data_IF_648708132028
#
_entry.id   IF_648708132028
#
_cell.length_a   1.000
_cell.length_b   1.000
_cell.length_c   1.000
_cell.angle_alpha   90.00
_cell.angle_beta   90.00
_cell.angle_gamma   90.00
#
_symmetry.space_group_name_H-M   'P 1'
#
loop_
_entity.id
_entity.type
_entity.pdbx_description
1 polymer ?
#
# COMPACT_ATOMS: atom_id res chain seq x y z
N UNK A 1 8.30 -2.54 -16.93
CA UNK A 1 8.80 -1.88 -15.39
C UNK A 1 7.95 -3.10 -14.57
N UNK A 2 8.33 -4.14 -14.07
CA UNK A 2 7.81 -5.73 -13.08
C UNK A 2 8.19 -5.26 -12.16
N UNK A 3 7.16 -4.77 -10.85
CA UNK A 3 7.12 -4.78 -9.51
C UNK A 3 7.51 -5.83 -8.89
N UNK A 4 8.15 -5.81 -7.85
CA UNK A 4 7.83 -6.82 -6.62
C UNK A 4 6.62 -7.09 -6.26
N UNK A 5 5.41 -8.41 -6.89
CA UNK A 5 4.50 -8.31 -6.62
C UNK A 5 3.96 -8.81 -5.61
N UNK A 6 4.92 -8.81 -4.20
CA UNK A 6 4.15 -9.40 -3.39
C UNK A 6 4.53 -8.75 -1.62
N UNK A 7 5.38 -7.42 -2.06
CA UNK A 7 5.60 -6.86 -0.56
C UNK A 7 4.97 -5.78 0.33
N UNK A 8 3.50 -5.96 -0.35
CA UNK A 8 2.41 -5.33 1.11
C UNK A 8 1.39 -5.64 1.67
N UNK A 9 2.06 -6.23 3.03
CA UNK A 9 1.10 -5.97 4.35
C UNK A 9 1.21 -5.30 5.14
N UNK A 10 2.15 -4.99 5.80
CA UNK A 10 2.32 -4.09 7.02
C UNK A 10 2.64 -2.72 6.82
N UNK A 11 2.36 -1.72 7.68
CA UNK A 11 3.10 -0.58 7.63
C UNK A 11 4.76 0.00 7.92
N UNK A 12 5.09 -1.58 8.35
CA UNK A 12 6.45 -1.37 8.95
C UNK A 12 7.28 -1.67 7.67
N UNK A 13 6.87 -2.99 6.62
CA UNK A 13 7.03 -2.71 5.40
C UNK A 13 7.05 -1.56 4.33
N UNK A 14 6.11 -1.16 4.50
CA UNK A 14 6.28 0.28 3.93
C UNK A 14 7.19 1.31 4.47
N UNK A 15 7.47 1.33 5.58
CA UNK A 15 8.38 2.55 6.16
C UNK A 15 9.50 1.75 5.60
N UNK A 16 9.92 0.61 5.59
CA UNK A 16 11.49 -0.05 5.23
C UNK A 16 11.63 -0.02 3.50
N UNK A 17 10.54 0.19 2.93
CA UNK A 17 10.63 0.60 1.50
C UNK A 17 10.63 2.17 0.90
N UNK A 18 10.14 2.94 2.31
CA UNK A 18 10.10 4.24 2.58
C UNK A 18 11.68 4.49 2.55
N UNK A 19 12.16 4.30 3.71
CA UNK A 19 13.38 4.16 4.18
C UNK A 19 14.69 4.26 2.69
N UNK A 20 14.36 2.94 1.93
CA UNK A 20 15.34 2.99 1.01
C UNK A 20 15.36 3.73 -0.30
N UNK A 21 14.30 4.36 0.19
CA UNK A 21 13.83 5.54 -1.07
C UNK A 21 14.67 6.76 -0.95
N UNK A 22 14.70 7.15 0.53
CA UNK A 22 14.77 8.49 1.40
C UNK A 22 16.18 8.45 1.69
N UNK A 23 16.42 7.39 2.67
CA UNK A 23 17.73 7.70 3.16
C UNK A 23 19.26 7.97 2.11
N UNK A 24 19.27 6.97 1.25
CA UNK A 24 20.31 7.17 0.01
C UNK A 24 20.35 8.89 -0.32
N UNK A 25 19.44 9.52 -0.70
CA UNK A 25 19.54 11.34 -0.97
C UNK A 25 20.24 11.63 0.21
N UNK A 26 19.54 11.43 0.96
CA UNK A 26 20.33 11.87 2.86
C UNK A 26 21.58 11.64 3.13
N UNK A 27 22.18 10.20 2.74
CA UNK A 27 23.16 9.86 2.94
C UNK A 27 24.02 11.01 2.36
N UNK A 28 23.78 10.76 0.98
CA UNK A 28 25.01 11.75 -0.50
C UNK A 28 24.72 12.89 0.27
N UNK A 29 23.54 13.45 0.79
CA UNK A 29 23.52 15.57 0.97
C UNK A 29 24.29 15.38 2.37
N UNK A 30 24.53 14.63 3.60
CA UNK A 30 24.60 14.83 4.68
C UNK A 30 26.11 13.95 4.96
N UNK A 31 26.56 13.33 4.11
CA UNK A 31 28.19 13.57 3.76
C UNK A 31 28.54 14.76 3.05
N UNK A 32 28.60 15.05 1.98
CA UNK A 32 28.71 16.49 1.73
C UNK A 32 28.86 17.22 2.94
N UNK A 33 27.77 17.37 3.65
CA UNK A 33 27.68 18.25 4.86
C UNK A 33 28.83 18.40 5.87
N UNK A 34 29.29 17.14 6.13
CA UNK A 34 29.66 16.41 7.00
C UNK A 34 31.17 16.70 6.84
N UNK A 35 31.41 16.55 5.43
CA UNK A 35 32.95 16.81 4.93
C UNK A 35 33.34 18.26 5.21
N UNK A 36 32.16 19.33 4.41
CA UNK A 36 32.63 20.80 4.90
C UNK A 36 33.13 21.15 5.99
N UNK A 37 32.14 20.95 7.11
CA UNK A 37 32.26 20.84 8.46
C UNK A 37 33.42 20.14 8.81
N UNK A 38 34.16 19.50 8.40
CA UNK A 38 35.72 19.14 8.47
C UNK A 38 36.67 20.15 8.62
N UNK A 39 36.18 20.31 7.02
CA UNK A 39 37.53 21.10 6.14
C UNK A 39 36.99 22.92 6.55
N UNK A 40 36.44 22.91 7.60
CA UNK A 40 36.06 24.28 7.94
C UNK A 40 35.41 25.27 7.05
N UNK A 41 35.01 24.73 5.90
CA UNK A 41 34.49 25.29 4.76
C UNK A 41 32.67 25.68 5.05
N UNK A 42 32.29 27.00 4.62
CA UNK A 42 30.23 27.63 4.58
C UNK A 42 30.32 26.39 3.38
N UNK A 43 29.10 25.78 4.19
CA UNK A 43 28.30 24.86 2.99
C UNK A 43 27.43 26.23 2.33
N UNK A 44 28.27 27.04 1.71
CA UNK A 44 27.66 27.78 0.70
C UNK A 44 26.41 27.23 -0.24
N UNK A 45 25.72 27.85 -1.62
CA UNK A 45 25.16 27.64 -2.56
C UNK A 45 25.13 26.66 -3.39
N UNK A 46 26.53 26.72 -3.58
CA UNK A 46 27.12 25.99 -4.97
C UNK A 46 27.26 24.21 -3.93
N UNK A 47 27.30 24.36 -3.26
CA UNK A 47 27.83 22.69 -2.61
C UNK A 47 25.98 22.23 -1.90
N UNK A 48 24.83 22.96 -1.80
CA UNK A 48 23.52 23.19 -1.79
C UNK A 48 22.97 22.22 -3.18
N UNK A 49 23.81 22.96 -3.96
CA UNK A 49 23.14 22.74 -5.65
C UNK A 49 23.74 21.07 -5.49
N UNK A 50 25.30 21.34 -5.48
CA UNK A 50 25.67 20.07 -6.08
C UNK A 50 25.60 18.76 -4.96
N UNK A 51 25.08 18.84 -3.80
CA UNK A 51 23.89 18.33 -3.06
C UNK A 51 22.72 17.74 -3.48
N UNK A 52 21.99 18.98 -3.66
CA UNK A 52 20.60 18.62 -4.29
C UNK A 52 20.42 17.83 -5.70
N UNK A 53 21.65 18.42 -6.81
CA UNK A 53 21.80 17.46 -7.59
C UNK A 53 22.40 15.95 -7.62
N UNK A 54 22.91 15.83 -6.98
CA UNK A 54 23.59 14.34 -6.20
C UNK A 54 22.20 13.68 -5.73
N UNK A 55 21.58 14.08 -5.14
CA UNK A 55 20.53 13.54 -4.25
C UNK A 55 19.26 13.47 -5.34
N UNK A 56 19.26 14.32 -5.81
CA UNK A 56 17.97 13.70 -7.19
C UNK A 56 18.71 12.98 -8.33
N UNK A 57 19.60 12.60 -8.27
CA UNK A 57 20.46 11.59 -9.37
C UNK A 57 20.24 10.34 -8.57
N UNK A 58 20.43 10.52 -7.10
CA UNK A 58 20.00 9.03 -6.40
C UNK A 58 18.42 8.55 -6.75
N UNK A 59 18.11 9.26 -6.59
CA UNK A 59 16.03 9.73 -6.75
C UNK A 59 16.14 8.90 -8.04
N UNK A 60 16.43 9.47 -9.37
CA UNK A 60 15.85 9.33 -10.88
C UNK A 60 16.80 7.91 -11.37
N UNK A 61 18.15 7.90 -10.70
CA UNK A 61 18.48 6.77 -11.18
C UNK A 61 18.02 5.12 -10.90
N UNK A 62 17.78 4.44 -12.39
CA UNK A 62 16.58 3.28 -11.62
C UNK A 62 17.63 2.43 -10.40
N UNK A 63 17.19 1.89 -9.51
CA UNK A 63 17.65 1.32 -8.74
C UNK A 63 17.32 -0.59 -9.24
N UNK A 64 18.41 -1.28 -9.92
CA UNK A 64 18.56 -2.47 -10.44
C UNK A 64 18.48 -3.37 -9.17
N UNK A 65 16.92 -4.31 -9.76
CA UNK A 65 16.89 -5.08 -8.55
C UNK A 65 17.17 -6.00 -8.51
N UNK A 66 17.35 -6.91 -6.91
CA UNK A 66 18.06 -7.84 -6.37
C UNK A 66 17.87 -9.17 -7.35
N UNK A 67 16.71 -9.15 -8.25
CA UNK A 67 16.36 -10.09 -9.23
C UNK A 67 16.48 -10.34 -11.11
N UNK A 68 16.95 -8.88 -11.13
CA UNK A 68 17.54 -8.69 -12.43
C UNK A 68 18.81 -9.29 -13.27
N UNK A 69 19.06 -10.20 -11.86
CA UNK A 69 20.70 -10.48 -11.89
C UNK A 69 20.55 -11.47 -12.65
N UNK A 70 19.70 -12.58 -12.98
CA UNK A 70 19.25 -14.08 -13.12
C UNK A 70 19.26 -14.03 -15.04
N UNK A 71 19.31 -13.47 -15.99
CA UNK A 71 19.43 -13.60 -17.38
C UNK A 71 20.12 -13.22 -18.23
N UNK A 72 21.40 -12.45 -18.10
CA UNK A 72 22.06 -12.26 -18.84
C UNK A 72 23.74 -12.38 -18.91
N UNK A 73 24.19 -12.57 -17.38
CA UNK A 73 25.09 -13.35 -17.07
C UNK A 73 25.68 -13.91 -15.88
N UNK A 74 25.57 -15.40 -15.72
CA UNK A 74 26.13 -16.27 -14.43
C UNK A 74 26.77 -15.60 -12.90
N UNK A 75 26.44 -14.58 -13.23
CA UNK A 75 26.86 -13.63 -11.66
C UNK A 75 26.16 -12.53 -11.36
N UNK A 76 25.43 -12.61 -10.00
CA UNK A 76 24.64 -11.65 -9.74
C UNK A 76 26.05 -11.07 -8.94
N UNK A 77 25.87 -9.35 -9.53
CA UNK A 77 27.22 -8.60 -8.78
C UNK A 77 26.49 -8.52 -7.42
N UNK A 78 27.41 -8.49 -6.09
CA UNK A 78 27.12 -8.35 -4.88
C UNK A 78 26.74 -6.59 -4.68
N UNK A 79 25.85 -6.59 -3.55
CA UNK A 79 25.18 -5.54 -3.32
C UNK A 79 25.87 -4.31 -3.63
N UNK A 80 27.39 -4.43 -2.46
CA UNK A 80 28.17 -3.10 -2.48
C UNK A 80 28.84 -3.05 -4.03
N UNK A 81 28.84 -3.62 -4.82
CA UNK A 81 29.67 -3.47 -6.40
C UNK A 81 28.30 -2.68 -7.00
N UNK A 82 27.13 -3.05 -6.63
CA UNK A 82 25.76 -2.35 -7.57
C UNK A 82 25.49 -1.15 -7.17
N UNK A 83 25.88 -1.11 -5.54
CA UNK A 83 25.79 0.66 -4.89
C UNK A 83 26.82 1.45 -5.46
N UNK A 84 28.13 0.77 -5.44
CA UNK A 84 29.48 1.23 -5.73
C UNK A 84 29.41 2.20 -7.55
N UNK A 85 29.07 1.03 -8.09
CA UNK A 85 28.55 1.16 -9.78
C UNK A 85 27.78 2.34 -9.82
N UNK A 86 26.46 2.63 -8.96
CA UNK A 86 25.76 3.52 -9.27
C UNK A 86 26.11 4.88 -9.06
N UNK A 87 27.03 4.39 -7.45
CA UNK A 87 27.55 6.18 -7.40
C UNK A 87 28.92 6.80 -8.48
N UNK A 88 29.32 5.53 -9.18
CA UNK A 88 30.40 5.84 -9.77
C UNK A 88 29.66 6.96 -11.54
N UNK A 89 27.83 5.95 -11.17
CA UNK A 89 27.60 7.27 -12.69
C UNK A 89 27.26 8.16 -12.19
N UNK A 90 26.80 8.33 -11.30
CA UNK A 90 26.51 9.94 -10.45
C UNK A 90 27.60 10.99 -11.20
N UNK A 91 28.71 10.23 -9.87
CA UNK A 91 29.80 11.27 -10.44
C UNK A 91 30.29 11.31 -11.86
N UNK A 92 30.09 10.53 -12.63
CA UNK A 92 30.73 10.96 -14.29
C UNK A 92 29.48 11.83 -14.68
N UNK A 93 28.08 11.51 -14.07
CA UNK A 93 26.88 12.52 -14.61
C UNK A 93 27.63 14.24 -13.73
N UNK A 94 28.07 14.42 -12.77
CA UNK A 94 28.20 14.96 -12.38
C UNK A 94 28.92 16.25 -12.25
N UNK A 95 30.16 15.51 -12.84
CA UNK A 95 31.00 15.74 -13.47
C UNK A 95 30.84 16.21 -15.02
N UNK A 96 30.32 15.49 -15.80
CA UNK A 96 30.17 16.00 -16.84
C UNK A 96 28.91 17.09 -16.84
N UNK A 97 28.37 17.37 -16.18
CA UNK A 97 27.27 18.41 -15.84
C UNK A 97 28.61 20.12 -15.33
N UNK A 98 29.34 19.51 -14.26
CA UNK A 98 30.51 20.43 -14.02
C UNK A 98 31.51 20.79 -15.00
N UNK A 99 31.84 20.19 -16.04
CA UNK A 99 32.38 20.39 -17.22
C UNK A 99 32.00 21.41 -17.82
N UNK A 100 30.39 21.10 -18.33
CA UNK A 100 29.66 21.70 -19.70
C UNK A 100 29.49 23.09 -18.67
N UNK A 101 28.98 23.43 -17.87
CA UNK A 101 28.34 24.17 -16.79
C UNK A 101 29.99 25.60 -16.60
N UNK A 102 30.83 24.58 -16.62
CA UNK A 102 32.40 25.54 -16.45
C UNK A 102 32.47 25.84 -14.88
N UNK A 103 31.34 25.38 -14.07
CA UNK A 103 31.56 25.38 -12.73
C UNK A 103 32.68 24.53 -12.11
N UNK A 104 33.53 23.86 -12.58
CA UNK A 104 33.99 23.06 -12.07
C UNK A 104 34.91 23.18 -10.96
N UNK A 105 35.68 24.75 -11.90
CA UNK A 105 36.94 25.41 -10.70
C UNK A 105 35.98 26.19 -9.25
N UNK A 106 34.96 26.17 -8.95
CA UNK A 106 34.21 26.64 -8.20
C UNK A 106 34.93 26.05 -6.75
N UNK A 107 34.78 24.59 -6.61
CA UNK A 107 34.47 23.29 -6.02
C UNK A 107 36.24 22.99 -5.44
N UNK A 108 36.39 22.75 -3.99
CA UNK A 108 36.96 22.55 -3.65
C UNK A 108 37.64 21.24 -4.09
N UNK A 109 38.72 20.56 -4.88
CA UNK A 109 39.22 19.57 -5.37
C UNK A 109 39.24 18.25 -4.18
N UNK A 110 39.90 18.69 -2.54
CA UNK A 110 40.30 18.07 -1.60
C UNK A 110 38.52 17.62 -1.21
N UNK A 111 37.52 18.10 -1.08
CA UNK A 111 35.98 18.03 -0.89
C UNK A 111 35.90 17.20 -1.52
N UNK A 112 35.60 17.54 -2.70
CA UNK A 112 35.10 16.61 -3.84
C UNK A 112 35.56 15.15 -3.65
N UNK A 113 37.06 15.27 -4.38
CA UNK A 113 37.50 13.60 -4.13
C UNK A 113 37.44 12.91 -2.46
N UNK A 114 37.08 13.39 -1.42
CA UNK A 114 36.62 12.72 0.06
C UNK A 114 35.87 12.52 -0.25
N UNK A 115 34.80 13.59 -0.75
CA UNK A 115 33.01 13.09 -0.79
C UNK A 115 32.81 11.94 -2.17
N UNK A 116 33.39 12.20 -2.92
CA UNK A 116 33.62 10.71 -3.81
C UNK A 116 34.07 9.32 -3.33
N UNK A 117 35.16 9.47 -2.21
CA UNK A 117 35.36 8.57 -1.55
C UNK A 117 34.64 7.69 -1.07
N UNK A 118 34.43 8.91 0.17
CA UNK A 118 33.55 8.33 1.68
C UNK A 118 32.00 7.96 1.18
N UNK A 119 31.33 8.81 0.37
CA UNK A 119 29.89 8.33 0.43
C UNK A 119 29.65 7.11 -0.03
N UNK A 120 30.08 6.39 -1.33
CA UNK A 120 30.06 4.97 -1.48
C UNK A 120 29.91 3.92 -0.21
N UNK A 121 31.25 4.19 0.86
CA UNK A 121 31.15 3.18 2.02
C UNK A 121 30.14 3.11 2.89
N UNK A 122 29.96 4.72 3.08
CA UNK A 122 28.67 5.06 3.71
C UNK A 122 27.06 4.41 3.67
N UNK A 123 26.62 4.86 2.03
CA UNK A 123 25.57 3.84 1.33
C UNK A 123 25.80 2.18 1.14
N UNK A 124 26.52 1.79 0.99
CA UNK A 124 26.86 0.22 1.15
C UNK A 124 26.80 0.08 2.85
N UNK A 125 27.27 0.62 3.36
CA UNK A 125 26.66 0.29 5.22
C UNK A 125 25.42 0.40 5.72
N UNK A 126 25.03 1.50 4.82
CA UNK A 126 23.08 1.99 5.43
C UNK A 126 22.57 0.80 4.41
N UNK A 127 22.79 0.91 2.95
CA UNK A 127 22.35 -0.28 2.36
C UNK A 127 22.27 -1.88 3.18
N UNK A 128 23.06 -2.26 3.37
CA UNK A 128 23.44 -3.45 4.46
C UNK A 128 22.36 -3.41 5.46
N UNK A 129 22.39 -2.73 5.99
CA UNK A 129 21.92 -1.97 7.39
C UNK A 129 20.36 -2.27 7.04
N UNK A 130 19.61 -1.26 6.06
CA UNK A 130 18.33 -1.44 5.51
C UNK A 130 18.08 -2.45 5.00
N UNK A 131 18.77 -3.73 4.26
CA UNK A 131 18.74 -4.93 4.05
C UNK A 131 18.88 -6.23 5.00
N UNK A 132 19.32 -5.96 6.34
CA UNK A 132 18.84 -6.81 7.20
C UNK A 132 17.80 -6.12 8.52
N UNK A 133 17.61 -4.65 8.21
CA UNK A 133 16.17 -4.37 8.65
C UNK A 133 14.80 -5.06 7.95
N UNK A 134 15.04 -5.02 6.37
CA UNK A 134 13.74 -5.62 5.99
C UNK A 134 14.38 -7.18 5.82
N UNK A 135 15.61 -7.77 6.88
CA UNK A 135 14.95 -9.35 6.48
C UNK A 135 14.51 -9.76 7.98
N UNK A 136 15.14 -8.60 8.92
CA UNK A 136 14.21 -9.06 10.52
C UNK A 136 12.84 -8.83 10.23
N UNK A 137 12.10 -7.79 9.68
CA UNK A 137 10.69 -7.38 9.30
C UNK A 137 9.91 -8.43 8.91
N UNK A 138 10.92 -8.84 7.47
CA UNK A 138 10.18 -9.75 6.46
C UNK A 138 9.95 -11.13 7.59
N UNK A 139 11.25 -11.46 8.20
CA UNK A 139 11.09 -13.26 9.20
C UNK A 139 10.34 -13.56 10.00
N UNK A 140 9.64 -11.94 10.87
CA UNK A 140 8.44 -12.21 11.48
C UNK A 140 7.62 -13.13 11.47
N UNK A 141 7.25 -14.15 11.72
CA UNK A 141 6.14 -15.04 11.03
C UNK A 141 4.97 -14.47 11.23
N UNK A 142 4.73 -13.66 12.19
CA UNK A 142 3.23 -12.68 12.40
C UNK A 142 3.23 -11.82 11.13
N UNK A 143 4.62 -11.27 10.18
CA UNK A 143 4.44 -10.49 8.87
C UNK A 143 4.42 -11.45 7.49
N UNK A 144 4.95 -12.68 7.97
CA UNK A 144 4.85 -13.62 6.99
C UNK A 144 3.44 -13.65 5.75
N UNK A 145 3.34 -13.11 4.69
CA UNK A 145 1.84 -13.75 3.99
C UNK A 145 1.97 -15.16 3.80
N UNK A 146 0.47 -15.56 4.05
CA UNK A 146 0.14 -16.68 4.13
C UNK A 146 -0.04 -17.56 2.37
N UNK A 147 0.84 -18.26 1.84
CA UNK A 147 0.57 -19.12 0.34
C UNK A 147 -0.34 -20.23 0.67
N UNK A 148 -1.51 -19.99 -0.72
CA UNK A 148 -2.12 -21.47 -1.23
C UNK A 148 -1.76 -21.46 -2.45
N UNK A 149 -1.70 -22.63 -2.94
CA UNK A 149 -1.63 -22.73 -4.68
C UNK A 149 -3.02 -23.78 -4.37
N UNK A 150 -3.95 -23.34 -6.17
CA UNK A 150 -4.81 -23.88 -7.08
C UNK A 150 -4.30 -25.06 -7.94
N UNK A 151 -4.21 -26.66 -8.32
CA UNK A 151 -3.92 -27.05 -9.02
C UNK A 151 -2.44 -27.20 -8.63
N UNK A 152 -2.36 -29.01 -8.16
CA UNK A 152 -1.19 -29.50 -7.90
C UNK A 152 -0.55 -29.94 -9.11
N UNK A 153 0.60 -29.37 -9.79
CA UNK A 153 1.36 -29.66 -10.97
C UNK A 153 2.96 -29.55 -10.58
N UNK A 154 3.70 -29.79 -11.58
CA UNK A 154 5.11 -29.68 -11.76
C UNK A 154 5.11 -28.12 -11.27
N UNK A 155 4.58 -27.06 -12.26
CA UNK A 155 4.93 -25.74 -11.90
C UNK A 155 4.65 -25.16 -10.65
N UNK A 156 3.64 -25.53 -9.85
CA UNK A 156 2.79 -25.00 -8.96
C UNK A 156 4.10 -25.85 -7.53
N UNK A 157 4.88 -26.90 -7.63
CA UNK A 157 5.59 -27.74 -6.58
C UNK A 157 6.89 -26.99 -7.11
N UNK A 158 7.02 -26.64 -8.10
CA UNK A 158 8.42 -25.94 -8.37
C UNK A 158 9.00 -24.72 -7.48
N UNK A 159 7.45 -23.43 -7.88
CA UNK A 159 7.21 -22.24 -7.12
C UNK A 159 7.42 -22.79 -5.94
N UNK A 160 6.62 -23.91 -4.91
CA UNK A 160 6.14 -23.51 -3.67
C UNK A 160 7.74 -24.09 -3.05
N UNK A 161 8.54 -25.08 -3.86
CA UNK A 161 10.15 -25.06 -3.33
C UNK A 161 11.08 -24.24 -3.30
N UNK A 162 10.48 -23.33 -4.28
CA UNK A 162 11.52 -22.23 -4.30
C UNK A 162 11.30 -20.93 -3.49
N UNK A 163 9.85 -20.84 -3.07
CA UNK A 163 9.48 -19.74 -1.80
C UNK A 163 9.72 -20.37 -0.62
N UNK A 164 9.56 -21.73 -0.32
CA UNK A 164 10.01 -22.19 0.60
C UNK A 164 11.36 -22.35 1.29
N UNK A 165 12.59 -22.81 -0.03
CA UNK A 165 13.85 -22.27 0.04
C UNK A 165 14.36 -21.14 0.08
N UNK A 166 13.38 -19.81 -0.32
CA UNK A 166 13.85 -18.41 0.32
C UNK A 166 12.90 -17.61 0.68
N UNK A 167 13.46 -17.75 2.35
CA UNK A 167 12.55 -17.03 3.35
C UNK A 167 12.72 -15.64 3.41
N UNK A 168 13.71 -15.04 2.75
CA UNK A 168 13.34 -13.66 2.46
C UNK A 168 12.60 -13.06 1.46
N UNK A 169 11.28 -13.89 0.88
CA UNK A 169 10.19 -13.37 0.22
C UNK A 169 9.23 -13.52 1.23
N UNK A 170 8.91 -13.21 2.51
CA UNK A 170 8.02 -13.50 3.24
C UNK A 170 6.88 -13.96 3.22
N UNK A 171 7.10 -14.71 2.91
CA UNK A 171 5.84 -16.32 2.09
C UNK A 171 6.19 -16.86 2.70
N UNK A 172 4.91 -17.73 3.47
CA UNK A 172 4.81 -19.07 4.12
C UNK A 172 3.51 -19.64 3.50
N UNK A 173 4.40 -20.97 2.56
CA UNK A 173 3.38 -22.02 1.64
C UNK A 173 2.65 -22.58 2.70
N UNK A 174 1.49 -22.78 2.66
CA UNK A 174 0.07 -23.68 3.94
C UNK A 174 -0.07 -24.50 2.89
N UNK A 175 0.21 -25.16 1.91
CA UNK A 175 -0.38 -25.80 1.17
C UNK A 175 -1.17 -26.06 -0.26
N UNK A 176 -1.72 -27.50 -0.90
CA UNK A 176 -2.51 -27.01 -2.27
C UNK A 176 -4.05 -26.94 -1.93
N UNK A 177 -4.77 -26.77 -3.13
CA UNK A 177 -6.48 -27.21 -3.04
C UNK A 177 -6.02 -27.84 -4.41
N UNK A 178 -6.78 -28.90 -4.89
CA UNK A 178 -7.20 -29.80 -5.48
C UNK A 178 -7.93 -30.77 -5.45
N UNK A 179 -8.67 -30.67 -6.54
CA UNK A 179 -9.87 -31.53 -6.42
C UNK A 179 -9.80 -33.06 -6.74
N UNK A 180 -8.63 -33.25 -6.68
CA UNK A 180 -7.77 -34.81 -7.32
C UNK A 180 -7.75 -35.55 -6.01
N UNK A 181 -7.31 -36.70 -6.07
CA UNK A 181 -7.38 -37.62 -4.88
C UNK A 181 -5.68 -37.17 -4.73
N UNK A 182 -5.16 -37.57 -3.46
CA UNK A 182 -3.35 -37.82 -3.28
C UNK A 182 -3.04 -38.82 -4.10
N UNK A 183 -3.58 -39.88 -4.16
CA UNK A 183 -3.31 -41.01 -4.73
C UNK A 183 -2.68 -40.77 -6.41
N UNK A 184 -4.18 -40.15 -6.97
CA UNK A 184 -3.98 -39.73 -8.36
C UNK A 184 -2.70 -38.34 -8.62
N UNK A 185 -2.12 -38.08 -7.60
CA UNK A 185 -0.74 -36.54 -7.47
C UNK A 185 0.32 -37.17 -7.95
N UNK A 186 0.27 -38.64 -7.57
CA UNK A 186 1.84 -39.57 -7.07
C UNK A 186 2.95 -38.63 -6.31
N UNK A 187 1.80 -37.85 -5.40
CA UNK A 187 2.44 -37.09 -4.74
C UNK A 187 2.55 -37.04 -3.09
N UNK A 188 2.65 -38.95 -3.02
CA UNK A 188 2.39 -39.42 -1.22
C UNK A 188 3.66 -38.98 -0.72
N UNK A 189 3.40 -37.91 0.26
CA UNK A 189 3.33 -37.42 1.38
C UNK A 189 4.86 -36.36 1.54
N UNK A 190 4.54 -35.87 0.26
CA UNK A 190 5.59 -34.35 0.27
C UNK A 190 4.82 -33.19 0.09
N UNK A 191 3.13 -33.04 -0.03
CA UNK A 191 2.40 -32.07 -0.32
C UNK A 191 1.15 -32.06 0.30
N UNK A 192 0.83 -31.09 1.16
CA UNK A 192 -0.19 -30.53 2.24
C UNK A 192 -1.47 -30.33 1.33
N UNK A 193 -2.28 -31.12 1.17
CA UNK A 193 -3.39 -30.97 0.55
C UNK A 193 -4.40 -30.31 1.45
N UNK A 194 -4.86 -28.95 1.09
CA UNK A 194 -5.80 -28.53 2.30
C UNK A 194 -7.09 -28.40 2.01
N UNK A 195 -7.73 -28.90 0.68
CA UNK A 195 -9.22 -29.27 0.45
C UNK A 195 -9.08 -29.60 -1.23
N UNK A 196 -10.43 -29.19 -1.50
CA UNK A 196 -11.34 -28.87 -2.82
C UNK A 196 -11.32 -27.79 -3.19
N UNK A 197 -11.66 -27.54 -4.30
CA UNK A 197 -11.66 -25.83 -5.33
C UNK A 197 -13.13 -25.23 -4.33
N UNK A 198 -14.00 -26.62 -3.95
CA UNK A 198 -15.74 -25.95 -3.70
C UNK A 198 -15.13 -25.44 -2.40
N UNK A 199 -13.57 -25.72 -1.48
CA UNK A 199 -13.69 -25.31 0.06
C UNK A 199 -12.87 -24.30 0.07
N UNK A 200 -12.61 -23.53 -0.86
CA UNK A 200 -11.62 -22.84 -1.13
C UNK A 200 -12.15 -21.18 -0.39
N UNK A 201 -12.80 -20.77 -0.55
CA UNK A 201 -13.41 -19.25 0.38
C UNK A 201 -13.51 -19.38 1.53
N UNK A 202 -14.00 -21.02 2.18
CA UNK A 202 -14.16 -21.05 3.73
C UNK A 202 -13.04 -21.33 4.06
N UNK A 203 -11.82 -22.09 3.41
CA UNK A 203 -10.57 -22.13 4.19
C UNK A 203 -9.98 -20.63 4.15
N UNK A 204 -9.64 -20.01 3.12
CA UNK A 204 -9.23 -18.43 2.55
C UNK A 204 -9.66 -17.81 4.52
N UNK A 205 -10.71 -17.37 4.33
CA UNK A 205 -11.37 -16.91 5.64
C UNK A 205 -10.65 -17.47 7.45
N UNK A 206 -10.94 -18.97 6.96
CA UNK A 206 -10.49 -19.99 7.99
C UNK A 206 -8.95 -19.68 8.60
N UNK A 207 -8.28 -19.95 8.05
CA UNK A 207 -6.83 -19.85 7.55
C UNK A 207 -6.32 -18.76 7.56
N UNK A 208 -7.17 -17.54 7.39
CA UNK A 208 -6.31 -16.03 7.25
C UNK A 208 -4.86 -16.24 6.22
N UNK A 209 -5.61 -16.83 4.97
CA UNK A 209 -4.78 -17.33 3.64
C UNK A 209 -4.60 -15.95 2.94
N UNK A 210 -3.47 -15.28 2.43
CA UNK A 210 -3.41 -13.74 1.71
C UNK A 210 -3.14 -13.32 0.78
N UNK A 211 -2.46 -15.12 -0.22
CA UNK A 211 -1.91 -15.51 -1.52
C UNK A 211 -2.64 -16.60 -2.23
N UNK A 212 -3.15 -16.64 -3.31
CA UNK A 212 -3.10 -17.80 -3.93
C UNK A 212 -2.75 -17.73 -5.42
N UNK A 213 -1.44 -18.83 -5.46
CA UNK A 213 -1.51 -19.01 -7.26
C UNK A 213 -2.25 -20.07 -7.53
N UNK A 214 -2.59 -19.61 -8.56
CA UNK A 214 -3.33 -20.62 -9.87
C UNK A 214 -2.82 -21.07 -10.90
N UNK A 215 -2.77 -22.41 -10.73
CA UNK A 215 -1.55 -23.01 -11.52
C UNK A 215 -2.58 -24.19 -12.49
N UNK A 216 -3.40 -23.61 -12.76
CA UNK A 216 -4.71 -24.62 -13.19
C UNK A 216 -4.39 -24.27 -14.85
N UNK A 217 -4.45 -25.53 -16.03
CA UNK A 217 -3.88 -25.50 -17.23
C UNK A 217 -5.31 -24.82 -17.85
N UNK A 218 -4.83 -23.35 -18.39
CA UNK A 218 -5.92 -22.84 -19.41
C UNK A 218 -6.89 -23.53 -19.98
N UNK A 219 -7.11 -24.81 -21.03
CA UNK A 219 -7.93 -25.51 -21.06
C UNK A 219 -8.73 -25.40 -20.31
N UNK A 220 -8.72 -25.27 -18.67
CA UNK A 220 -9.57 -24.90 -17.47
C UNK A 220 -10.02 -23.69 -17.00
N UNK A 221 -10.29 -22.94 -18.22
CA UNK A 221 -10.15 -21.42 -18.00
C UNK A 221 -11.45 -20.64 -17.49
N UNK A 222 -12.70 -21.96 -17.41
CA UNK A 222 -13.92 -22.00 -16.63
C UNK A 222 -14.02 -22.06 -14.97
N UNK A 223 -12.95 -23.20 -15.08
CA UNK A 223 -12.86 -23.24 -13.41
C UNK A 223 -12.17 -22.04 -12.52
N UNK A 224 -11.07 -21.66 -13.49
CA UNK A 224 -10.46 -20.08 -12.63
C UNK A 224 -11.75 -18.91 -12.49
N UNK A 225 -12.27 -19.15 -13.72
CA UNK A 225 -13.03 -17.78 -13.60
C UNK A 225 -14.11 -18.43 -12.50
N UNK A 226 -14.93 -19.32 -12.19
CA UNK A 226 -15.59 -19.82 -11.28
C UNK A 226 -15.09 -19.74 -9.77
N UNK A 227 -13.13 -20.23 -10.02
CA UNK A 227 -13.12 -19.72 -8.54
C UNK A 227 -12.76 -18.04 -8.20
N UNK A 228 -12.49 -17.55 -9.21
CA UNK A 228 -12.59 -16.15 -9.05
C UNK A 228 -13.53 -15.87 -8.38
N UNK A 229 -14.37 -15.99 -8.89
CA UNK A 229 -16.09 -15.29 -8.78
C UNK A 229 -16.31 -15.89 -7.05
N UNK A 230 -16.22 -17.57 -6.82
CA UNK A 230 -15.82 -17.82 -5.48
C UNK A 230 -14.96 -16.84 -4.15
N UNK A 231 -13.85 -16.27 -4.91
CA UNK A 231 -13.01 -15.67 -4.09
C UNK A 231 -13.10 -13.93 -3.63
N UNK A 232 -13.75 -13.26 -4.90
CA UNK A 232 -14.51 -12.00 -4.68
C UNK A 232 -14.98 -11.36 -3.76
N UNK A 233 -15.39 -12.48 -3.05
CA UNK A 233 -15.98 -11.92 -1.34
C UNK A 233 -14.81 -11.71 -0.15
N UNK A 234 -13.57 -12.25 -0.69
CA UNK A 234 -12.33 -12.23 0.11
C UNK A 234 -11.47 -10.86 -0.23
N UNK A 235 -10.47 -10.41 0.31
CA UNK A 235 -9.24 -9.79 0.53
C UNK A 235 -8.23 -10.54 -0.25
N UNK A 236 -8.17 -12.08 -0.44
CA UNK A 236 -7.11 -12.66 -1.20
C UNK A 236 -6.36 -12.42 -2.28
N UNK A 237 -5.09 -12.03 -2.52
CA UNK A 237 -4.67 -11.74 -3.66
C UNK A 237 -4.31 -13.11 -4.40
N UNK A 238 -4.93 -13.28 -5.88
CA UNK A 238 -4.79 -13.94 -6.75
C UNK A 238 -4.15 -14.06 -7.86
N UNK A 239 -3.63 -14.49 -8.22
CA UNK A 239 -2.28 -14.81 -9.14
C UNK A 239 -2.65 -16.06 -9.94
N UNK A 240 -2.42 -15.80 -11.06
CA UNK A 240 -2.49 -16.85 -11.98
C UNK A 240 -0.54 -17.32 -12.22
N UNK A 241 -0.23 -18.64 -12.55
CA UNK A 241 0.65 -18.78 -13.25
C UNK A 241 0.81 -19.64 -14.46
N UNK A 242 0.71 -19.04 -15.59
CA UNK A 242 0.89 -19.69 -16.38
C UNK A 242 1.42 -20.61 -17.05
N UNK A 243 1.02 -21.68 -17.79
CA UNK A 243 1.99 -22.53 -18.38
C UNK A 243 2.69 -21.86 -19.51
N UNK A 244 3.63 -21.49 -19.85
CA UNK A 244 4.09 -20.26 -20.80
C UNK A 244 4.20 -20.52 -22.08
N UNK A 245 3.59 -21.81 -22.92
CA UNK A 245 3.84 -22.12 -24.11
C UNK A 245 2.38 -21.34 -24.74
N UNK A 246 1.72 -20.82 -23.72
CA UNK A 246 0.19 -20.67 -24.88
C UNK A 246 -0.02 -19.00 -24.50
N UNK A 247 1.20 -17.93 -24.22
CA UNK A 247 0.64 -16.87 -24.50
C UNK A 247 1.56 -15.82 -25.04
N UNK A 248 1.12 -15.14 -25.98
CA UNK A 248 1.51 -13.78 -26.88
C UNK A 248 1.21 -12.49 -25.35
N UNK A 249 1.55 -12.37 -24.48
CA UNK A 249 1.17 -11.45 -23.44
C UNK A 249 1.54 -10.04 -23.83
N UNK A 250 1.32 -9.19 -24.56
CA UNK A 250 1.13 -8.05 -25.14
C UNK A 250 0.59 -6.68 -23.85
N UNK A 251 -0.11 -7.03 -23.04
CA UNK A 251 -0.76 -6.32 -21.97
C UNK A 251 -1.26 -6.82 -20.67
N UNK A 252 -0.99 -7.99 -20.50
CA UNK A 252 -1.17 -8.75 -18.99
C UNK A 252 0.28 -8.00 -17.94
N UNK A 253 0.05 -7.74 -16.93
CA UNK A 253 0.56 -6.99 -15.55
C UNK A 253 1.47 -8.06 -15.07
N UNK A 254 2.37 -9.05 -16.19
CA UNK A 254 3.07 -9.79 -15.39
C UNK A 254 4.44 -9.58 -14.71
N UNK A 255 4.35 -10.42 -13.44
CA UNK A 255 5.56 -10.22 -12.77
C UNK A 255 5.95 -11.28 -12.92
N UNK A 256 7.51 -11.53 -12.55
CA UNK A 256 8.52 -12.98 -12.34
C UNK A 256 8.57 -13.21 -10.40
N UNK A 257 8.35 -14.42 -10.39
CA UNK A 257 8.88 -14.55 -9.18
C UNK A 257 9.75 -15.92 -9.38
N UNK A 258 10.65 -15.81 -8.70
CA UNK A 258 12.12 -17.00 -8.69
C UNK A 258 12.07 -17.70 -10.30
N UNK A 259 12.06 -16.38 -11.10
CA UNK A 259 12.00 -17.14 -12.52
C UNK A 259 11.11 -17.63 -12.70
N UNK A 260 9.67 -17.85 -12.75
CA UNK A 260 8.21 -18.53 -12.47
C UNK A 260 7.53 -16.93 -13.14
N UNK A 261 7.27 -16.63 -14.49
CA UNK A 261 6.10 -15.67 -14.48
C UNK A 261 4.93 -15.84 -14.12
N UNK A 262 4.63 -14.97 -13.23
CA UNK A 262 3.02 -14.92 -12.50
C UNK A 262 1.97 -13.58 -13.15
N UNK A 263 0.60 -13.94 -12.97
CA UNK A 263 0.19 -12.84 -13.59
C UNK A 263 -0.93 -12.56 -12.70
N UNK A 264 -1.02 -11.04 -12.27
CA UNK A 264 -1.78 -10.45 -10.71
C UNK A 264 -2.73 -10.60 -11.39
N UNK A 265 -4.15 -11.33 -11.00
CA UNK A 265 -5.37 -10.96 -11.65
C UNK A 265 -6.62 -10.70 -10.39
N UNK A 266 -6.26 -10.47 -9.20
CA UNK A 266 -6.55 -9.42 -8.45
C UNK A 266 -5.75 -9.02 -7.04
N UNK A 267 -5.38 -7.91 -7.28
CA UNK A 267 -4.29 -7.61 -6.17
C UNK A 267 -4.73 -5.91 -6.14
N UNK A 268 -4.07 -4.96 -4.98
CA UNK A 268 -4.05 -3.74 -4.56
C UNK A 268 -3.22 -3.30 -5.81
N UNK A 269 -4.33 -1.52 -5.84
CA UNK A 269 -3.02 -0.94 -6.95
C UNK A 269 -2.07 -0.01 -6.40
N UNK A 270 -2.04 -0.35 -4.87
CA UNK A 270 -0.98 0.54 -4.14
C UNK A 270 0.52 -0.47 -3.92
N UNK A 271 1.04 -1.40 -5.20
CA UNK A 271 1.56 -1.87 -4.72
C UNK A 271 3.32 -1.01 -5.16
N UNK A 272 4.08 -1.61 -4.50
CA UNK A 272 6.06 -0.75 -4.66
C UNK A 272 5.65 0.58 -4.74
N UNK A 273 6.31 1.26 -6.09
CA UNK A 273 6.78 3.13 -5.31
C UNK A 273 4.96 3.97 -5.47
N UNK A 274 4.08 3.15 -6.21
CA UNK A 274 3.27 3.58 -5.64
C UNK A 274 2.08 3.57 -4.75
N UNK A 275 2.37 3.00 -3.80
CA UNK A 275 2.00 2.60 -2.27
C UNK A 275 2.66 3.84 -1.52
N UNK A 276 4.35 3.78 -1.88
CA UNK A 276 4.92 5.11 -1.40
C UNK A 276 4.37 5.99 -1.77
N UNK A 277 4.60 6.51 -2.54
CA UNK A 277 3.80 7.42 -3.31
C UNK A 277 2.72 8.35 -2.83
N UNK A 278 1.48 7.39 -2.86
CA UNK A 278 0.09 7.61 -1.83
C UNK A 278 0.40 7.82 -0.47
N UNK A 279 1.10 6.79 -0.04
CA UNK A 279 1.63 7.41 1.59
C UNK A 279 2.12 8.52 1.82
N UNK A 280 3.16 8.83 1.02
CA UNK A 280 3.65 10.10 1.46
C UNK A 280 2.81 11.31 1.07
N UNK A 281 1.87 11.42 -0.01
CA UNK A 281 1.06 12.41 -0.05
C UNK A 281 0.10 11.98 0.70
N UNK A 282 -0.05 11.41 0.94
CA UNK A 282 -1.52 11.07 2.39
C UNK A 282 -0.77 12.15 3.73
N UNK A 283 0.53 11.44 3.92
CA UNK A 283 1.32 11.89 5.00
C UNK A 283 1.14 13.52 5.40
N UNK A 284 1.91 13.85 3.98
CA UNK A 284 2.01 15.42 3.97
C UNK A 284 0.72 16.57 3.98
N UNK A 285 0.04 15.78 3.31
CA UNK A 285 -1.49 16.42 3.44
C UNK A 285 -1.97 16.24 4.30
N UNK A 286 -1.91 15.33 4.94
CA UNK A 286 -2.81 14.98 5.91
C UNK A 286 -2.46 16.16 7.43
N UNK A 287 -0.85 15.86 7.54
CA UNK A 287 -0.15 16.51 8.54
C UNK A 287 -0.05 18.17 8.36
N UNK A 288 -0.59 18.52 6.72
CA UNK A 288 -0.70 20.44 6.47
C UNK A 288 -2.12 20.41 7.05
N UNK A 289 -3.08 19.51 6.73
CA UNK A 289 -4.55 19.96 7.50
C UNK A 289 -4.85 20.14 8.80
N UNK A 290 -4.07 18.70 9.06
CA UNK A 290 -3.83 18.40 10.68
C UNK A 290 -3.51 20.71 11.61
N UNK A 291 -2.85 20.56 10.75
CA UNK A 291 -1.91 21.83 11.56
C UNK A 291 -2.69 23.03 11.41
N UNK A 292 -3.39 23.02 9.96
CA UNK A 292 -3.87 24.56 9.61
C UNK A 292 -5.88 24.20 10.36
N UNK A 293 -6.17 23.08 10.55
CA UNK A 293 -7.53 22.65 10.90
C UNK A 293 -7.45 22.78 12.57
N UNK A 294 -6.35 22.83 13.48
CA UNK A 294 -5.97 22.54 14.82
C UNK A 294 -6.87 23.33 15.78
N UNK A 295 -6.65 24.97 15.20
CA UNK A 295 -7.40 25.48 15.98
C UNK A 295 -8.80 25.63 15.74
N UNK A 296 -9.31 25.62 14.73
CA UNK A 296 -10.84 24.74 14.38
C UNK A 296 -11.49 23.55 15.39
N UNK A 297 -10.94 22.37 15.22
CA UNK A 297 -10.68 21.54 16.28
C UNK A 297 -10.66 21.25 17.69
N UNK A 298 -10.00 22.29 17.91
CA UNK A 298 -9.76 22.73 19.38
C UNK A 298 -11.31 23.46 19.76
N UNK A 299 -11.85 24.64 18.76
CA UNK A 299 -13.02 25.02 19.10
C UNK A 299 -14.07 23.94 19.08
N UNK A 300 -13.90 22.93 17.74
CA UNK A 300 -15.20 22.23 17.64
C UNK A 300 -14.56 21.46 19.23
N UNK A 301 -13.88 20.77 19.54
CA UNK A 301 -13.81 20.12 20.92
C UNK A 301 -14.18 20.91 21.93
N UNK A 302 -14.08 22.17 22.13
CA UNK A 302 -14.37 22.59 23.55
C UNK A 302 -16.14 23.20 23.34
N UNK A 303 -16.81 22.84 22.02
CA UNK A 303 -18.14 23.35 22.03
C UNK A 303 -19.00 21.88 22.19
N UNK A 304 -18.18 20.48 21.64
CA UNK A 304 -18.62 19.23 22.03
C UNK A 304 -19.01 18.86 23.58
N UNK A 305 -17.55 19.18 24.00
CA UNK A 305 -17.45 19.41 25.22
C UNK A 305 -18.17 20.12 26.32
N UNK A 306 -18.76 21.71 25.80
CA UNK A 306 -19.54 22.32 26.71
C UNK A 306 -21.39 21.88 26.32
N UNK A 307 -21.61 21.27 25.52
CA UNK A 307 -22.94 20.93 24.71
C UNK A 307 -23.66 19.08 25.03
N UNK A 308 -22.41 18.38 25.24
CA UNK A 308 -22.65 17.12 25.06
C UNK A 308 -21.86 16.01 26.47
N UNK A 309 -21.23 17.12 27.32
CA UNK A 309 -19.90 16.47 27.72
C UNK A 309 -18.78 15.75 27.27
N UNK A 310 -18.12 15.01 28.16
CA UNK A 310 -17.05 13.47 27.31
C UNK A 310 -17.67 12.74 27.74
N UNK A 311 -17.33 11.85 26.70
CA UNK A 311 -15.75 11.91 25.82
C UNK A 311 -16.00 13.08 24.35
N UNK A 312 -15.30 13.66 24.30
CA UNK A 312 -15.49 14.45 22.92
C UNK A 312 -15.39 13.77 21.49
N UNK A 313 -14.34 12.76 21.48
CA UNK A 313 -14.35 11.77 20.61
C UNK A 313 -14.99 10.70 20.76
N UNK A 314 -15.60 10.66 19.83
CA UNK A 314 -16.32 9.47 19.33
C UNK A 314 -15.56 8.34 18.30
N UNK A 315 -15.72 6.81 19.29
CA UNK A 315 -14.42 6.05 18.39
C UNK A 315 -15.21 4.52 18.21
N UNK A 316 -15.01 4.34 16.69
CA UNK A 316 -15.99 3.73 16.07
C UNK A 316 -15.38 2.58 15.27
N UNK A 317 -15.00 0.82 15.74
CA UNK A 317 -14.89 0.09 15.02
C UNK A 317 -15.49 0.08 13.69
N UNK A 318 -14.18 0.11 12.63
CA UNK A 318 -14.32 -0.14 11.26
C UNK A 318 -13.55 -1.48 10.67
N UNK A 319 -14.13 -1.51 9.19
CA UNK A 319 -13.04 -2.14 8.27
C UNK A 319 -11.99 -1.34 7.68
N UNK A 320 -10.94 -1.78 7.97
CA UNK A 320 -9.44 -0.79 7.12
C UNK A 320 -9.10 -1.75 6.05
N UNK A 321 -7.90 -1.74 5.54
CA UNK A 321 -6.97 -2.55 4.75
C UNK A 321 -7.15 -3.96 5.09
N UNK A 322 -7.29 -4.80 4.36
CA UNK A 322 -7.36 -6.46 3.74
C UNK A 322 -8.70 -6.52 4.93
N UNK A 323 -9.35 -5.84 5.24
CA UNK A 323 -10.78 -6.09 6.73
C UNK A 323 -10.15 -6.32 7.89
N UNK A 324 -8.92 -5.95 8.02
CA UNK A 324 -8.58 -5.42 9.43
C UNK A 324 -9.51 -4.92 9.93
N UNK A 325 -9.54 -4.92 11.54
CA UNK A 325 -10.52 -4.02 12.31
C UNK A 325 -9.56 -2.85 13.01
N UNK A 326 -10.41 -1.77 12.65
CA UNK A 326 -9.37 -0.05 12.63
C UNK A 326 -10.43 0.74 13.47
N UNK A 327 -10.13 1.27 14.56
CA UNK A 327 -10.81 2.32 15.39
C UNK A 327 -10.62 3.97 14.55
N UNK A 328 -12.12 4.49 13.99
CA UNK A 328 -12.08 5.34 13.51
C UNK A 328 -12.55 6.78 14.12
N UNK A 329 -11.70 7.82 14.48
CA UNK A 329 -11.82 8.82 14.80
C UNK A 329 -13.01 9.93 14.69
N UNK A 330 -13.92 10.40 15.20
CA UNK A 330 -14.82 11.14 15.07
C UNK A 330 -15.58 12.40 16.28
N UNK A 331 -15.44 13.67 15.84
CA UNK A 331 -16.17 14.30 16.96
C UNK A 331 -17.40 13.49 17.51
N UNK A 332 -18.11 13.57 18.60
CA UNK A 332 -19.29 13.69 19.12
C UNK A 332 -20.14 14.01 18.69
N UNK A 333 -21.29 13.49 18.19
CA UNK A 333 -22.53 14.69 17.37
C UNK A 333 -23.66 14.00 17.99
N UNK A 334 -23.73 12.74 19.16
CA UNK A 334 -24.52 12.19 19.40
C UNK A 334 -24.70 11.88 20.34
N UNK A 335 -26.35 11.72 21.29
CA UNK A 335 -26.53 11.73 22.89
C UNK A 335 -26.07 10.54 23.60
N UNK A 336 -26.15 9.52 22.50
CA UNK A 336 -26.16 7.75 22.62
C UNK A 336 -24.87 7.35 21.79
N UNK A 337 -24.10 6.38 22.38
CA UNK A 337 -22.64 6.21 21.88
C UNK A 337 -22.64 4.48 21.89
N UNK A 338 -22.83 4.28 20.16
CA UNK A 338 -23.64 2.60 20.36
C UNK A 338 -22.04 1.96 19.24
N UNK A 339 -21.09 1.41 19.60
CA UNK A 339 -20.53 0.29 19.34
C UNK A 339 -20.80 -0.94 19.18
N UNK A 340 -22.11 -1.96 19.11
CA UNK A 340 -22.64 -3.19 19.32
C UNK A 340 -22.61 -3.90 17.65
N UNK A 341 -22.82 -4.61 18.14
CA UNK A 341 -23.15 -6.16 17.06
C UNK A 341 -24.23 -5.59 15.78
N UNK A 342 -25.47 -4.35 16.96
CA UNK A 342 -26.44 -3.87 15.79
C UNK A 342 -26.51 -2.58 15.93
N UNK A 343 -25.85 -2.03 15.27
CA UNK A 343 -25.91 -0.09 14.59
C UNK A 343 -26.77 0.08 13.91
N UNK A 344 -27.99 0.69 15.05
CA UNK A 344 -29.20 1.55 13.76
C UNK A 344 -28.62 2.82 12.78
N UNK A 345 -28.19 2.76 12.08
CA UNK A 345 -27.84 3.59 10.83
C UNK A 345 -28.62 5.17 11.23
N UNK A 346 -28.12 6.30 11.38
CA UNK A 346 -28.76 7.16 11.80
C UNK A 346 -29.76 8.17 10.16
N UNK A 347 -30.73 8.44 10.87
CA UNK A 347 -31.71 8.92 10.09
C UNK A 347 -31.57 10.43 9.67
N UNK A 348 -32.06 10.99 8.98
CA UNK A 348 -32.52 12.46 8.32
C UNK A 348 -33.33 12.94 10.38
N UNK A 349 -33.11 13.99 10.41
CA UNK A 349 -33.87 14.35 11.66
C UNK A 349 -33.59 13.17 13.10
N UNK A 350 -32.55 12.17 12.86
CA UNK A 350 -32.60 11.62 14.58
C UNK A 350 -32.70 12.57 15.30
N UNK A 351 -33.46 12.19 16.61
CA UNK A 351 -33.45 12.47 17.52
C UNK A 351 -32.39 12.56 18.48
N UNK A 352 -31.64 11.33 18.71
CA UNK A 352 -30.11 10.66 19.33
C UNK A 352 -29.17 12.29 18.79
N UNK A 353 -29.08 13.32 17.56
CA UNK A 353 -27.97 13.99 16.99
C UNK A 353 -28.47 15.31 17.69
N UNK A 354 -27.11 15.65 18.81
CA UNK A 354 -27.19 17.25 19.11
C UNK A 354 -27.58 18.52 18.10
N UNK A 355 -28.09 19.32 18.90
CA UNK A 355 -28.01 20.81 17.95
C UNK A 355 -26.24 21.03 17.03
N UNK A 356 -25.32 21.14 18.65
CA UNK A 356 -23.88 21.04 17.89
C UNK A 356 -23.61 20.19 16.77
N UNK A 357 -23.85 19.17 17.19
CA UNK A 357 -23.75 17.32 16.37
C UNK A 357 -24.48 17.87 14.87
N UNK A 358 -25.93 18.20 14.69
CA UNK A 358 -26.30 18.45 13.40
C UNK A 358 -25.41 19.44 12.87
N UNK A 359 -24.90 20.60 13.48
CA UNK A 359 -23.92 21.38 12.55
C UNK A 359 -23.16 20.75 11.88
N UNK A 360 -21.76 19.95 12.88
CA UNK A 360 -21.04 19.46 12.65
C UNK A 360 -21.31 18.47 11.62
N UNK A 361 -22.17 17.50 10.96
CA UNK A 361 -22.74 16.67 10.61
C UNK A 361 -22.93 17.23 9.02
N UNK A 362 -23.43 18.49 9.01
CA UNK A 362 -23.84 19.27 7.73
C UNK A 362 -22.53 19.32 7.16
N UNK A 363 -22.02 20.24 8.06
CA UNK A 363 -20.31 20.59 7.01
C UNK A 363 -19.36 19.48 7.06
N UNK A 364 -19.51 18.29 7.61
CA UNK A 364 -18.76 17.19 7.72
C UNK A 364 -17.26 17.51 8.67
N UNK A 365 -17.86 18.50 9.77
CA UNK A 365 -16.58 18.69 10.58
C UNK A 365 -16.33 17.87 12.31
N UNK A 366 -17.15 16.87 11.92
CA UNK A 366 -17.29 15.94 12.35
C UNK A 366 -16.20 14.65 12.15
N UNK A 367 -15.65 14.86 11.39
CA UNK A 367 -14.80 13.91 10.41
C UNK A 367 -13.64 14.16 10.48
N UNK A 368 -13.22 15.85 10.59
CA UNK A 368 -12.16 16.14 10.88
C UNK A 368 -10.96 15.28 11.45
N UNK A 369 -11.29 14.40 13.32
CA UNK A 369 -10.51 13.82 14.05
C UNK A 369 -9.72 12.62 12.79
N UNK A 370 -10.24 11.69 12.12
CA UNK A 370 -9.97 11.02 10.89
C UNK A 370 -8.60 11.64 10.59
N UNK A 371 -8.58 12.54 10.16
CA UNK A 371 -6.76 13.15 9.89
C UNK A 371 -5.83 12.61 10.81
N UNK A 372 -6.27 12.09 11.95
CA UNK A 372 -5.22 11.43 12.80
C UNK A 372 -4.76 9.95 12.15
N UNK A 373 -6.08 9.41 12.19
CA UNK A 373 -6.11 7.76 11.39
C UNK A 373 -5.40 7.59 10.06
N UNK A 374 -5.00 9.03 9.40
CA UNK A 374 -4.63 8.68 8.31
C UNK A 374 -2.84 9.03 8.94
N UNK A 375 -2.69 9.87 9.83
CA UNK A 375 -1.03 9.93 10.09
C UNK A 375 -0.48 8.20 10.62
N UNK A 376 -1.55 8.25 11.86
CA UNK A 376 -1.48 6.22 12.10
C UNK A 376 -1.42 5.19 11.28
N UNK A 377 -1.60 5.75 9.84
CA UNK A 377 -1.67 4.60 8.69
C UNK A 377 -2.99 3.36 8.54
N UNK A 378 -4.07 3.88 9.59
CA UNK A 378 -4.76 2.94 9.11
C UNK A 378 -6.10 3.25 8.64
N UNK A 379 -6.24 4.56 8.22
CA UNK A 379 -6.60 5.39 7.23
C UNK A 379 -5.50 5.95 5.42
N UNK A 380 -6.72 6.46 4.60
CA UNK A 380 -5.74 7.69 3.77
C UNK A 380 -6.84 8.50 3.77
N UNK A 381 -6.50 9.46 3.17
CA UNK A 381 -7.24 11.00 2.69
C UNK A 381 -8.49 10.43 1.20
N UNK A 382 -7.76 9.78 0.59
CA UNK A 382 -8.92 9.46 -0.57
C UNK A 382 -8.95 7.97 -0.67
N UNK A 383 -9.48 7.36 -0.62
CA UNK A 383 -10.19 5.62 -0.79
C UNK A 383 -11.57 5.33 -0.42
N UNK A 384 -12.05 4.30 -0.62
CA UNK A 384 -13.29 3.58 -0.66
C UNK A 384 -13.70 4.05 0.94
N UNK A 385 -15.25 4.39 1.12
CA UNK A 385 -16.01 5.26 2.67
C UNK A 385 -15.76 3.48 3.45
N UNK A 386 -15.09 3.91 4.66
CA UNK A 386 -15.09 2.59 5.97
C UNK A 386 -16.42 2.79 6.39
N UNK A 387 -17.22 1.40 6.35
CA UNK A 387 -18.48 1.47 6.90
C UNK A 387 -18.62 0.82 8.10
N UNK A 388 -19.59 0.43 9.30
CA UNK A 388 -19.38 -0.28 10.23
C UNK A 388 -19.31 -1.54 10.24
N UNK A 389 -18.94 -2.16 10.94
CA UNK A 389 -18.38 -3.85 11.03
C UNK A 389 -20.13 -4.49 10.70
N UNK A 390 -20.82 -4.15 11.36
CA UNK A 390 -22.15 -4.87 10.55
C UNK A 390 -22.97 -4.53 9.79
N UNK A 391 -22.69 -3.54 9.09
CA UNK A 391 -23.38 -3.38 7.37
C UNK A 391 -22.28 -3.78 6.91
N UNK A 392 -21.14 -4.11 6.99
CA UNK A 392 -20.29 -4.78 5.87
C UNK A 392 -20.52 -6.41 5.83
N UNK A 393 -21.29 -6.62 6.86
CA UNK A 393 -20.95 -8.54 7.46
C UNK A 393 -22.65 -8.44 6.61
N UNK A 394 -23.26 -7.55 6.55
CA UNK A 394 -25.02 -7.54 5.74
C UNK A 394 -24.46 -7.48 4.09
N UNK A 395 -23.96 -6.26 3.94
CA UNK A 395 -23.60 -6.15 2.30
C UNK A 395 -22.81 -7.01 1.77
N UNK A 396 -21.90 -7.63 2.25
CA UNK A 396 -20.96 -8.98 1.36
C UNK A 396 -21.88 -10.00 1.46
N UNK A 397 -23.17 -10.14 1.65
CA UNK A 397 -23.67 -11.25 1.39
C UNK A 397 -24.12 -10.94 0.22
N UNK A 398 -24.86 -9.87 0.04
CA UNK A 398 -25.80 -9.39 -1.03
C UNK A 398 -25.25 -9.24 -2.06
N UNK A 399 -23.56 -8.24 -2.03
CA UNK A 399 -23.06 -7.76 -3.00
C UNK A 399 -21.85 -8.43 -3.63
N UNK A 400 -21.71 -9.02 -5.01
CA UNK A 400 -20.56 -9.70 -5.36
C UNK A 400 -19.57 -9.14 -5.35
N UNK A 401 -18.25 -9.27 -4.93
CA UNK A 401 -16.86 -8.48 -4.52
C UNK A 401 -16.60 -7.38 -3.55
N UNK A 402 -17.67 -7.30 -2.43
CA UNK A 402 -18.16 -6.25 -1.66
C UNK A 402 -17.03 -6.05 -1.33
N UNK A 403 -16.10 -6.93 -0.62
CA UNK A 403 -14.84 -7.31 0.12
C UNK A 403 -13.86 -6.70 -0.63
N UNK A 404 -13.84 -6.66 -1.82
CA UNK A 404 -12.21 -6.02 -2.43
C UNK A 404 -11.70 -4.82 -2.60
N UNK A 405 -12.74 -4.27 -2.39
CA UNK A 405 -12.78 -2.32 -1.56
C UNK A 405 -11.75 -2.23 -0.50
N UNK A 406 -11.86 -3.37 0.29
CA UNK A 406 -10.93 -3.13 1.53
C UNK A 406 -8.97 -3.87 1.19
N UNK A 407 -9.21 -3.98 -0.26
CA UNK A 407 -7.57 -4.12 -0.39
C UNK A 407 -7.01 -2.77 -0.39
N UNK A 408 -7.38 -1.50 0.21
CA UNK A 408 -6.81 -0.30 -0.04
C UNK A 408 -7.46 0.01 0.99
N UNK A 409 -6.23 1.01 1.93
CA UNK A 409 -7.12 1.88 3.26
C UNK A 409 -8.42 2.46 3.00
N UNK A 410 -9.27 2.27 3.91
CA UNK A 410 -10.37 3.07 3.78
C UNK A 410 -9.61 4.67 3.92
N UNK A 411 -10.77 5.64 2.90
CA UNK A 411 -10.76 7.43 2.65
C UNK A 411 -11.59 7.92 3.76
N UNK A 412 -11.06 9.44 4.20
CA UNK A 412 -12.12 10.21 4.63
C UNK A 412 -12.64 10.77 3.25
N UNK A 413 -12.49 10.85 1.95
CA UNK A 413 -13.20 11.06 0.69
C UNK A 413 -12.75 10.16 -0.06
N UNK A 414 -13.97 9.48 -1.26
CA UNK A 414 -13.51 8.79 -2.01
C UNK A 414 -14.37 9.18 -3.46
N UNK A 415 -13.85 8.39 -4.76
CA UNK A 415 -15.02 8.05 -5.60
C UNK A 415 -16.44 8.52 -5.94
N UNK A 416 -16.76 7.38 -4.94
CA UNK A 416 -18.68 7.02 -4.84
C UNK A 416 -18.80 8.27 -4.24
N UNK A 417 -17.92 9.18 -2.96
CA UNK A 417 -18.49 10.50 -2.22
C UNK A 417 -19.09 11.36 -3.38
N UNK A 418 -17.80 11.66 -3.98
CA UNK A 418 -18.17 12.93 -4.60
C UNK A 418 -18.27 12.46 -6.42
N UNK A 419 -18.84 11.34 -6.52
CA UNK A 419 -20.15 11.33 -7.44
C UNK A 419 -22.00 11.18 -6.70
N UNK A 420 -22.43 11.29 -5.61
CA UNK A 420 -23.33 11.83 -5.03
C UNK A 420 -23.89 10.68 -3.91
N UNK A 421 -22.72 9.41 -4.25
CA UNK A 421 -23.58 8.13 -3.02
C UNK A 421 -22.44 8.25 -1.76
N UNK A 422 -22.58 9.69 -0.51
CA UNK A 422 -22.27 10.26 0.57
C UNK A 422 -23.21 10.06 1.14
N UNK A 423 -24.29 9.80 1.59
CA UNK A 423 -25.33 9.50 2.21
C UNK A 423 -25.52 8.45 3.05
N UNK A 424 -26.93 8.13 3.03
CA UNK A 424 -27.78 6.85 3.69
C UNK A 424 -27.92 6.29 2.56
N UNK A 425 -27.32 4.77 2.94
CA UNK A 425 -27.85 4.04 1.46
C UNK A 425 -29.17 3.27 2.41
N UNK A 426 -30.23 3.40 1.60
CA UNK A 426 -31.79 2.58 2.09
C UNK A 426 -31.89 1.72 1.05
N UNK A 427 -31.26 1.51 -0.02
CA UNK A 427 -31.45 0.27 -1.09
C UNK A 427 -30.15 -0.58 -1.69
N UNK A 428 -30.18 -1.43 -1.54
CA UNK A 428 -28.69 -2.62 -2.07
C UNK A 428 -28.29 -1.99 -3.19
N UNK A 429 -29.00 -1.51 -4.26
CA UNK A 429 -28.89 -0.97 -5.42
C UNK A 429 -27.86 0.38 -5.26
N UNK A 430 -28.27 1.25 -4.45
CA UNK A 430 -27.22 2.38 -3.80
C UNK A 430 -25.87 1.81 -3.83
N UNK A 431 -25.94 0.90 -2.88
CA UNK A 431 -24.65 0.43 -1.95
C UNK A 431 -24.06 -0.20 -3.36
N UNK A 432 -24.38 -1.15 -4.32
CA UNK A 432 -24.30 -1.40 -5.49
C UNK A 432 -23.34 -0.25 -5.90
N UNK A 433 -23.97 0.64 -6.80
CA UNK A 433 -23.51 1.46 -7.03
C UNK A 433 -22.02 2.37 -6.47
N UNK A 434 -22.13 2.68 -4.84
CA UNK A 434 -21.48 2.76 -4.15
C UNK A 434 -20.32 1.97 -4.59
N UNK A 435 -20.04 0.41 -4.22
CA UNK A 435 -19.25 -0.38 -4.44
C UNK A 435 -18.60 -0.35 -6.02
N UNK A 436 -18.91 -0.06 -7.09
CA UNK A 436 -18.64 -0.17 -8.49
C UNK A 436 -17.66 1.11 -8.42
N UNK A 437 -17.75 2.19 -7.84
CA UNK A 437 -17.20 3.42 -7.89
C UNK A 437 -15.93 3.11 -6.87
N UNK A 438 -16.35 2.61 -5.95
CA UNK A 438 -14.87 2.42 -4.87
C UNK A 438 -13.80 1.01 -6.09
N UNK A 439 -14.66 0.31 -6.63
CA UNK A 439 -13.67 -0.77 -7.55
C UNK A 439 -13.16 -0.01 -8.84
N UNK A 440 -14.36 0.93 -9.07
CA UNK A 440 -13.12 2.08 -10.35
C UNK A 440 -12.41 2.76 -10.07
N UNK A 441 -12.09 3.11 -8.74
CA UNK A 441 -10.90 4.17 -8.22
C UNK A 441 -10.16 2.92 -8.25
N UNK A 442 -9.98 1.84 -7.42
CA UNK A 442 -8.76 1.11 -7.06
C UNK A 442 -8.42 0.61 -8.99
N UNK A 443 -9.27 0.76 -9.90
CA UNK A 443 -8.70 0.25 -11.63
C UNK A 443 -7.94 1.58 -11.88
N UNK A 444 -8.34 2.57 -11.64
CA UNK A 444 -8.32 3.73 -12.44
C UNK A 444 -7.30 4.55 -11.83
N UNK A 445 -6.78 4.15 -10.10
CA UNK A 445 -6.13 5.03 -9.56
C UNK A 445 -4.54 5.81 -10.31
N UNK A 446 -4.62 6.99 -10.09
CA UNK A 446 -3.30 8.12 -9.77
C UNK A 446 -3.24 8.95 -9.22
N UNK A 447 -2.36 9.62 -8.66
CA UNK A 447 -2.04 10.76 -7.96
C UNK A 447 -2.90 11.77 -8.30
N UNK A 448 -2.95 12.17 -9.42
CA UNK A 448 -4.11 13.09 -10.10
C UNK A 448 -5.57 12.64 -10.37
N UNK A 449 -6.16 11.48 -10.06
CA UNK A 449 -6.86 11.19 -9.53
C UNK A 449 -7.48 11.51 -8.07
N UNK A 450 -6.41 11.31 -7.30
CA UNK A 450 -6.82 12.01 -5.72
C UNK A 450 -6.08 12.83 -5.50
N UNK A 451 -5.99 13.57 -5.94
CA UNK A 451 -6.03 15.48 -6.39
C UNK A 451 -7.28 16.18 -6.91
N UNK A 452 -7.36 15.15 -7.57
CA UNK A 452 -8.86 16.01 -8.39
C UNK A 452 -10.01 15.02 -7.39
N UNK A 453 -10.36 14.36 -6.72
CA UNK A 453 -11.41 14.14 -5.93
C UNK A 453 -11.09 15.32 -4.34
N UNK A 454 -10.07 15.33 -4.06
CA UNK A 454 -9.53 16.23 -2.75
C UNK A 454 -10.27 17.43 -3.32
N UNK A 455 -9.95 18.28 -4.65
CA UNK A 455 -10.72 19.53 -5.21
C UNK A 455 -11.83 19.13 -4.89
N UNK A 456 -12.37 18.35 -5.86
CA UNK A 456 -14.08 18.33 -6.07
C UNK A 456 -14.79 18.03 -4.65
N UNK A 457 -14.24 17.36 -3.35
CA UNK A 457 -14.34 17.27 -1.91
C UNK A 457 -14.40 18.52 -1.51
N UNK A 458 -13.99 19.01 -1.55
CA UNK A 458 -13.41 20.48 -0.99
C UNK A 458 -14.58 21.85 -1.54
N UNK A 459 -14.71 21.87 -3.06
CA UNK A 459 -15.82 22.64 -3.32
C UNK A 459 -17.43 21.76 -3.32
N UNK A 460 -17.73 20.81 -3.58
CA UNK A 460 -19.01 20.29 -2.70
C UNK A 460 -19.27 20.44 -1.03
N UNK A 461 -18.50 20.44 -0.08
CA UNK A 461 -18.51 20.94 0.98
C UNK A 461 -18.71 21.98 1.10
N UNK A 462 -18.77 23.28 -0.11
CA UNK A 462 -18.90 24.64 0.14
C UNK A 462 -20.27 24.84 -0.62
N UNK A 463 -20.56 23.86 -1.47
CA UNK A 463 -22.02 23.72 -2.25
C UNK A 463 -23.04 23.12 -2.30
N UNK A 464 -22.67 22.23 -1.29
CA UNK A 464 -23.73 21.28 -0.63
C UNK A 464 -24.96 21.17 0.32
N UNK A 465 -25.78 21.64 0.27
CA UNK A 465 -27.21 21.86 1.00
C UNK A 465 -27.82 20.48 1.44
N UNK A 466 -27.85 19.63 0.96
CA UNK A 466 -27.57 18.05 1.16
C UNK A 466 -27.47 16.92 2.15
N UNK A 467 -25.83 17.69 2.70
CA UNK A 467 -25.43 16.70 3.57
C UNK A 467 -26.08 17.21 4.92
N UNK A 468 -26.75 16.03 5.23
CA UNK A 468 -27.99 15.96 6.40
C UNK A 468 -28.45 17.24 6.94
#
# INVERSE_FOLDING_TARGET
MTEPILLNRSGSVSLVVLLQVVMPPLVVAGTLYAICSTYDTVFSGFFQVLAASAAALTVLLPRGRPQDSTQLAGASLPLAARVILRWLVIVAVLLGIGYVTKYSGTYSRRIVLTWVGVTPLVLVAVSLALQELMRRVLYDPSVARRVAFVGCNEVSLALARRIQSNADLGLAVQGFFDDRSCERLGVSGQVRVLGSLCDIASAVRRRGIDVIFVALPMRHIRRVVDLLDKLRDTTVSVYYVPDIFVFDLIQARTGELLGIPVVALCETPFCGYRGVVKRITDIALAAVLLVLGAPLMLAIALAVALSSGRPVLFKQRRYGLDGEEIIVYKFRTMSVVEDGASILQAHKEDARVTRVGRFLRRHSLDELPQLINVLQGRMSLVGPRPHAIAHNEEYRKLIKGYMMRHKVHPGITGLAQINGFRGETVRVEDMRARVEYDLEYLRRWTPLLDFKILVLTAVRLLRDEKAY
#
